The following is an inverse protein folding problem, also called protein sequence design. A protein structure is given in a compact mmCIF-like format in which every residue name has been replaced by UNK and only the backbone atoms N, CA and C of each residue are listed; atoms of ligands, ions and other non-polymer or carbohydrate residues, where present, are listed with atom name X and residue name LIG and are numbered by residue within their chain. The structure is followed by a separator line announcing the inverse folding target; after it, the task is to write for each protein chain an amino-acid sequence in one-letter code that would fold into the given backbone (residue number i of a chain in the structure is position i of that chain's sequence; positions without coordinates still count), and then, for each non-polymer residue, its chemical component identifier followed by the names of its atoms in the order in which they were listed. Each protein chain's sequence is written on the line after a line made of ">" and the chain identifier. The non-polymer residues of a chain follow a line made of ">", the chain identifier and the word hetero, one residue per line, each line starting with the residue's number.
data_IF_644670621636
#
_entry.id   IF_644670621636
#
_cell.length_a   1.000
_cell.length_b   1.000
_cell.length_c   1.000
_cell.angle_alpha   90.00
_cell.angle_beta   90.00
_cell.angle_gamma   90.00
#
_symmetry.space_group_name_H-M   'P 1'
#
loop_
_entity.id
_entity.type
_entity.pdbx_description
1 polymer ?
#
# COMPACT_ATOMS: atom_id res chain seq x y z
N UNK A 1 -5.96 36.31 14.00
CA UNK A 1 -5.13 35.53 13.76
C UNK A 1 -5.51 34.01 14.32
N UNK A 2 -4.89 34.75 15.72
CA UNK A 2 -4.48 33.26 16.35
C UNK A 2 -5.88 31.99 16.91
N UNK A 3 -7.16 32.85 17.04
CA UNK A 3 -8.71 32.00 17.27
C UNK A 3 -8.58 31.31 15.62
N UNK A 4 -8.45 31.99 14.56
CA UNK A 4 -7.99 30.78 13.45
C UNK A 4 -7.52 29.68 13.33
N UNK A 5 -6.39 29.64 13.73
CA UNK A 5 -5.51 28.36 13.90
C UNK A 5 -5.70 27.43 14.73
N UNK A 6 -6.38 28.50 16.39
CA UNK A 6 -6.77 27.21 16.95
C UNK A 6 -8.04 26.36 16.97
N UNK A 7 -8.79 27.44 16.01
CA UNK A 7 -10.15 26.50 15.39
C UNK A 7 -9.83 25.47 14.33
N UNK A 8 -8.56 25.86 13.55
CA UNK A 8 -8.36 25.40 12.67
C UNK A 8 -7.29 23.17 13.17
N UNK A 9 -7.01 23.83 14.13
CA UNK A 9 -5.92 22.73 15.16
C UNK A 9 -7.41 21.89 15.79
N UNK A 10 -8.13 22.05 16.25
CA UNK A 10 -9.12 21.29 17.15
C UNK A 10 -9.76 20.90 15.71
N UNK A 11 -10.65 20.93 15.26
CA UNK A 11 -11.10 20.73 14.16
C UNK A 11 -10.22 19.79 13.47
N UNK A 12 -8.95 19.73 12.81
CA UNK A 12 -8.07 18.98 12.25
C UNK A 12 -7.71 18.31 13.36
N UNK A 13 -7.81 17.54 14.58
CA UNK A 13 -7.74 16.80 15.57
C UNK A 13 -8.73 15.95 15.57
N UNK A 14 -9.90 16.70 15.16
CA UNK A 14 -11.37 15.58 15.88
C UNK A 14 -11.42 15.17 14.60
N UNK A 15 -11.36 15.81 13.53
CA UNK A 15 -11.38 14.88 12.07
C UNK A 15 -10.10 13.82 11.90
N UNK A 16 -9.26 13.20 12.37
CA UNK A 16 -7.81 12.90 12.39
C UNK A 16 -8.43 11.71 13.19
N UNK A 17 -9.24 12.23 14.44
CA UNK A 17 -9.58 11.19 15.56
C UNK A 17 -10.56 10.59 14.75
N UNK A 18 -11.47 10.84 14.66
CA UNK A 18 -12.62 10.45 13.56
C UNK A 18 -12.24 9.43 12.32
N UNK A 19 -11.05 9.77 11.41
CA UNK A 19 -10.92 9.01 10.56
C UNK A 19 -10.28 7.71 11.38
N UNK A 20 -9.16 8.01 12.57
CA UNK A 20 -8.59 6.88 13.28
C UNK A 20 -9.78 5.50 13.91
N UNK A 21 -10.84 6.46 14.01
CA UNK A 21 -11.93 5.80 14.98
C UNK A 21 -12.36 4.67 13.68
N UNK A 22 -13.14 5.43 12.79
CA UNK A 22 -13.47 4.37 11.23
C UNK A 22 -12.50 3.40 11.06
N UNK A 23 -11.17 3.77 10.78
CA UNK A 23 -10.03 2.49 10.59
C UNK A 23 -10.07 1.61 11.44
N UNK A 24 -10.24 2.21 12.87
CA UNK A 24 -10.74 0.92 13.54
C UNK A 24 -11.83 0.09 13.40
N UNK A 25 -12.71 0.23 13.32
CA UNK A 25 -13.97 0.23 13.17
C UNK A 25 -13.51 -1.13 11.66
N UNK A 26 -13.19 -0.48 10.93
CA UNK A 26 -13.28 -1.22 9.48
C UNK A 26 -12.20 -2.63 9.91
N UNK A 27 -11.48 -2.14 10.66
CA UNK A 27 -10.10 -3.52 10.52
C UNK A 27 -11.16 -4.50 11.30
N UNK A 28 -11.62 -4.14 12.72
CA UNK A 28 -12.46 -5.37 13.32
C UNK A 28 -13.44 -6.01 12.50
N UNK A 29 -14.56 -4.85 12.04
CA UNK A 29 -15.64 -5.44 10.87
C UNK A 29 -14.49 -6.72 9.59
N UNK A 30 -13.33 -5.95 9.15
CA UNK A 30 -12.85 -7.34 8.29
C UNK A 30 -12.42 -8.39 8.85
N UNK A 31 -11.51 -8.72 10.07
CA UNK A 31 -11.33 -9.63 11.06
C UNK A 31 -12.68 -10.25 11.14
N UNK A 32 -14.00 -9.56 11.70
CA UNK A 32 -15.27 -10.99 12.58
C UNK A 32 -15.74 -11.47 11.16
N UNK A 33 -15.95 -10.68 10.23
CA UNK A 33 -17.33 -10.57 9.26
C UNK A 33 -16.48 -11.02 7.83
N UNK A 34 -15.32 -10.38 7.86
CA UNK A 34 -14.73 -10.91 6.22
C UNK A 34 -15.28 -9.95 5.60
N UNK A 35 -14.96 -9.68 4.15
CA UNK A 35 -14.87 -8.62 3.60
C UNK A 35 -15.97 -8.58 2.36
N UNK A 36 -17.25 -8.20 3.19
CA UNK A 36 -18.51 -7.70 2.69
C UNK A 36 -18.70 -7.11 1.18
N UNK A 37 -18.74 -7.62 0.20
CA UNK A 37 -18.56 -6.88 -1.16
C UNK A 37 -17.52 -5.57 -1.38
N UNK A 38 -16.75 -6.05 -2.75
CA UNK A 38 -15.98 -5.00 -3.35
C UNK A 38 -16.62 -2.90 -3.14
N UNK A 39 -17.82 -3.00 -3.45
CA UNK A 39 -18.69 -1.93 -3.15
C UNK A 39 -18.60 -0.93 -1.66
N UNK A 40 -18.35 -1.90 -0.45
CA UNK A 40 -18.44 -1.34 0.46
C UNK A 40 -16.81 -0.91 1.11
N UNK A 41 -15.49 -2.00 0.18
CA UNK A 41 -14.30 -1.46 0.61
C UNK A 41 -14.23 -0.08 -0.09
N UNK A 42 -14.84 0.10 -0.94
CA UNK A 42 -14.41 1.54 -1.79
C UNK A 42 -15.18 2.68 -1.01
N UNK A 43 -16.48 2.41 -0.63
CA UNK A 43 -16.84 3.47 0.65
C UNK A 43 -16.21 4.00 1.57
N UNK A 44 -15.39 2.91 2.02
CA UNK A 44 -15.02 2.24 3.43
C UNK A 44 -13.91 3.11 3.22
N UNK A 45 -12.84 3.13 2.24
CA UNK A 45 -11.88 3.56 1.51
C UNK A 45 -12.04 5.27 1.25
N UNK A 46 -13.30 5.74 1.05
CA UNK A 46 -13.75 7.18 0.76
C UNK A 46 -13.87 7.90 2.34
N UNK A 47 -14.80 7.06 3.30
CA UNK A 47 -14.64 7.29 4.55
C UNK A 47 -13.34 7.61 5.37
N UNK A 48 -12.44 6.97 4.90
CA UNK A 48 -10.95 7.06 5.77
C UNK A 48 -10.24 8.84 4.90
N UNK A 49 -9.98 8.23 3.71
CA UNK A 49 -9.49 9.10 2.77
C UNK A 49 -9.83 10.89 2.85
N UNK A 50 -10.84 11.05 3.20
CA UNK A 50 -11.70 12.40 2.87
C UNK A 50 -11.36 12.87 4.29
N UNK A 51 -11.64 12.22 5.13
CA UNK A 51 -11.58 13.16 6.69
C UNK A 51 -9.93 13.26 7.39
N UNK A 52 -9.50 11.90 6.89
CA UNK A 52 -7.81 12.22 6.94
C UNK A 52 -7.21 12.91 6.16
N UNK A 53 -7.31 13.27 4.82
CA UNK A 53 -6.90 14.92 3.96
C UNK A 53 -7.07 15.45 4.29
N UNK A 54 -8.52 16.30 4.56
CA UNK A 54 -8.97 17.37 5.48
C UNK A 54 -8.58 17.74 6.86
N UNK A 55 -8.32 16.29 7.33
CA UNK A 55 -7.96 16.49 8.89
C UNK A 55 -6.49 16.78 9.26
N UNK A 56 -5.54 16.38 8.14
CA UNK A 56 -4.14 16.54 7.98
C UNK A 56 -3.85 18.06 7.27
N UNK A 57 -4.72 18.16 6.36
CA UNK A 57 -4.53 19.79 5.30
C UNK A 57 -4.65 20.45 6.74
N UNK A 58 -5.79 20.87 7.69
CA UNK A 58 -6.33 21.78 8.84
C UNK A 58 -4.98 21.65 9.58
N UNK A 59 -4.87 20.54 9.84
CA UNK A 59 -3.82 20.53 11.17
C UNK A 59 -2.27 20.54 10.74
N UNK A 60 -2.01 20.47 9.79
CA UNK A 60 -0.42 21.15 9.34
C UNK A 60 -0.73 22.87 9.12
N UNK A 61 -1.68 23.46 8.33
CA UNK A 61 -2.25 24.52 8.08
C UNK A 61 -1.89 25.39 9.70
N UNK A 62 -2.02 24.54 10.38
CA UNK A 62 -2.77 25.33 12.00
C UNK A 62 -1.05 25.64 12.59
N UNK A 63 0.36 25.03 12.21
CA UNK A 63 1.47 25.29 12.51
C UNK A 63 2.50 26.47 11.87
N UNK A 64 2.73 27.53 11.83
CA UNK A 64 3.53 28.19 11.34
C UNK A 64 5.15 28.02 10.75
N UNK A 65 5.36 26.84 11.50
CA UNK A 65 7.27 25.66 11.55
C UNK A 65 7.10 25.02 10.33
N UNK A 66 7.25 25.31 9.15
CA UNK A 66 7.15 24.07 7.99
C UNK A 66 7.46 23.30 8.55
N UNK A 67 8.71 22.60 9.73
CA UNK A 67 9.22 21.60 10.08
C UNK A 67 7.77 20.62 10.98
N UNK A 68 7.18 21.71 11.31
CA UNK A 68 5.99 20.67 12.00
C UNK A 68 4.85 20.42 11.25
N UNK A 69 4.57 21.25 10.49
CA UNK A 69 3.61 20.86 8.70
C UNK A 69 4.34 19.71 8.60
N UNK A 70 5.33 19.74 8.28
CA UNK A 70 6.01 18.51 7.40
C UNK A 70 6.13 16.98 8.10
N UNK A 71 6.07 17.24 9.74
CA UNK A 71 5.75 16.09 10.78
C UNK A 71 4.15 15.88 10.54
N UNK A 72 3.30 16.33 11.11
CA UNK A 72 2.20 16.20 10.76
C UNK A 72 1.81 15.32 9.71
N UNK A 73 2.38 15.94 8.36
CA UNK A 73 1.75 14.91 7.26
C UNK A 73 2.47 13.25 6.90
N UNK A 74 3.76 13.47 7.54
CA UNK A 74 5.01 11.94 7.71
C UNK A 74 4.00 11.39 8.53
N UNK A 75 3.68 11.48 9.73
CA UNK A 75 3.09 10.82 11.28
C UNK A 75 1.72 10.18 10.28
N UNK A 76 0.55 10.80 9.90
CA UNK A 76 -0.18 10.90 9.11
C UNK A 76 -0.25 9.35 8.30
N UNK A 77 0.58 9.77 6.94
CA UNK A 77 1.38 9.01 6.08
C UNK A 77 1.83 7.56 6.70
N UNK A 78 2.89 7.91 7.38
CA UNK A 78 2.98 6.60 8.56
C UNK A 78 1.79 5.37 9.63
N UNK A 79 0.94 6.09 9.84
CA UNK A 79 0.08 5.61 10.60
C UNK A 79 -0.98 5.22 9.29
N UNK A 80 -1.58 5.62 7.89
CA UNK A 80 -2.40 5.30 7.02
C UNK A 80 -1.57 4.23 6.48
N UNK A 81 -0.20 4.18 6.21
CA UNK A 81 0.36 2.76 5.74
C UNK A 81 0.55 1.42 6.76
N UNK A 82 0.38 2.13 8.22
CA UNK A 82 0.48 0.94 8.86
C UNK A 82 -0.90 0.19 9.24
N UNK A 83 -2.22 0.96 8.97
CA UNK A 83 -3.06 0.71 8.58
C UNK A 83 -3.55 -0.09 7.33
N UNK A 84 -2.84 0.57 6.23
CA UNK A 84 -3.18 -0.33 5.19
C UNK A 84 -2.60 -1.93 5.05
N UNK A 85 -1.14 -1.71 6.18
CA UNK A 85 -0.36 -2.82 5.67
C UNK A 85 -1.12 -3.87 6.88
N UNK A 86 -2.18 -3.76 7.76
CA UNK A 86 -2.95 -4.36 8.55
C UNK A 86 -3.88 -4.67 8.23
N UNK A 87 -4.69 -4.14 7.05
CA UNK A 87 -5.37 -4.81 6.26
C UNK A 87 -5.13 -5.61 5.38
N UNK A 88 -4.06 -5.42 4.84
CA UNK A 88 -3.26 -6.43 3.44
C UNK A 88 -3.08 -7.62 4.68
N UNK A 89 -2.53 -7.40 5.35
CA UNK A 89 -2.11 -8.88 6.57
C UNK A 89 -3.35 -9.70 6.67
N UNK A 90 -4.54 -8.85 7.29
CA UNK A 90 -5.57 -9.40 7.78
C UNK A 90 -6.28 -10.32 6.17
N UNK A 91 -6.27 -9.49 4.99
CA UNK A 91 -6.97 -10.07 4.26
C UNK A 91 -6.67 -11.21 2.67
N UNK A 92 -5.30 -11.35 3.25
CA UNK A 92 -4.01 -12.20 2.41
C UNK A 92 -3.81 -13.39 2.80
N UNK A 93 -3.82 -13.18 4.50
CA UNK A 93 -3.31 -14.18 5.64
C UNK A 93 -4.79 -14.44 6.51
N UNK A 94 -4.84 -13.60 7.35
CA UNK A 94 -5.67 -13.87 8.54
C UNK A 94 -7.05 -14.69 8.32
N UNK A 95 -7.81 -13.74 7.66
CA UNK A 95 -8.85 -13.96 6.96
C UNK A 95 -8.98 -15.72 6.22
N UNK A 96 -7.77 -16.04 5.69
CA UNK A 96 -7.89 -17.24 5.18
C UNK A 96 -7.44 -18.90 5.69
N UNK A 97 -6.85 -18.26 6.87
CA UNK A 97 -6.41 -19.26 8.05
C UNK A 97 -7.86 -19.96 8.35
N UNK A 98 -7.57 -20.86 8.67
CA UNK A 98 -8.95 -21.55 9.37
C UNK A 98 -8.08 -22.32 10.70
N UNK A 99 -8.06 -21.00 11.39
CA UNK A 99 -7.55 -21.50 12.96
C UNK A 99 -7.83 -22.73 13.78
N UNK A 100 -9.10 -22.96 13.46
CA UNK A 100 -9.52 -24.33 14.43
C UNK A 100 -9.47 -25.51 13.59
N UNK A 101 -9.59 -25.25 12.19
CA UNK A 101 -9.21 -27.08 11.81
C UNK A 101 -7.82 -26.77 10.96
N UNK A 102 -6.60 -26.44 11.41
CA UNK A 102 -5.39 -25.96 10.46
C UNK A 102 -4.50 -26.73 9.93
N UNK A 103 -4.69 -28.30 10.97
CA UNK A 103 -4.08 -29.64 10.45
C UNK A 103 -4.73 -30.07 9.73
N UNK A 104 -6.16 -30.05 9.33
CA UNK A 104 -6.99 -30.64 8.73
C UNK A 104 -7.40 -30.11 7.03
N UNK A 105 -6.83 -28.45 7.17
CA UNK A 105 -6.90 -27.67 5.88
C UNK A 105 -5.51 -27.70 5.26
N UNK A 106 -4.48 -27.47 5.73
CA UNK A 106 -3.02 -28.13 5.52
C UNK A 106 -2.75 -29.52 4.90
N UNK A 107 -3.73 -30.62 5.47
CA UNK A 107 -3.55 -32.01 5.06
C UNK A 107 -4.18 -31.92 3.58
N UNK A 108 -5.31 -30.71 3.40
CA UNK A 108 -6.36 -30.90 1.81
C UNK A 108 -5.04 -30.12 1.21
N UNK A 109 -4.73 -29.69 1.54
CA UNK A 109 -3.99 -28.09 0.77
C UNK A 109 -2.79 -29.36 0.23
N UNK A 110 -1.83 -30.10 0.96
CA UNK A 110 -1.26 -31.13 0.62
C UNK A 110 -1.46 -32.10 -0.31
N UNK A 111 -2.55 -32.68 -0.20
CA UNK A 111 -3.11 -33.56 -1.37
C UNK A 111 -3.52 -32.89 -2.41
N UNK A 112 -4.27 -31.64 -2.12
CA UNK A 112 -4.46 -30.77 -4.02
C UNK A 112 -2.62 -29.96 -4.26
N UNK A 113 -1.84 -30.32 -4.06
CA UNK A 113 -1.01 -29.21 -3.60
C UNK A 113 -0.54 -28.55 -5.51
N UNK A 114 -0.49 -29.21 -6.61
CA UNK A 114 -0.85 -28.93 -7.88
C UNK A 114 -2.12 -28.03 -8.62
N UNK A 115 -3.29 -27.82 -7.85
CA UNK A 115 -3.84 -27.12 -7.44
C UNK A 115 -3.67 -25.87 -6.99
N UNK A 116 -3.34 -26.17 -6.03
CA UNK A 116 -3.26 -25.07 -5.11
C UNK A 116 -1.65 -24.13 -5.44
N UNK A 117 -0.59 -24.70 -6.44
CA UNK A 117 0.48 -24.05 -7.14
C UNK A 117 0.71 -23.68 -8.16
N UNK A 118 0.93 -22.15 -8.67
CA UNK A 118 1.50 -22.06 -10.27
C UNK A 118 2.53 -21.42 -10.30
N UNK A 119 3.58 -22.31 -10.30
CA UNK A 119 5.18 -21.90 -10.73
C UNK A 119 5.65 -21.02 -12.20
N UNK A 120 4.61 -21.40 -13.06
CA UNK A 120 4.78 -21.43 -14.62
C UNK A 120 4.36 -19.88 -14.96
N UNK A 121 4.93 -18.91 -15.51
CA UNK A 121 4.53 -17.88 -15.93
C UNK A 121 3.44 -17.51 -16.64
N UNK A 122 2.53 -16.69 -16.13
CA UNK A 122 1.55 -16.34 -17.53
C UNK A 122 0.40 -17.27 -17.43
N UNK A 123 0.92 -18.57 -17.37
CA UNK A 123 -0.55 -19.76 -16.77
C UNK A 123 -2.23 -19.56 -16.40
N UNK A 124 -1.95 -18.77 -15.56
CA UNK A 124 -3.34 -17.82 -14.60
C UNK A 124 -3.89 -16.73 -15.23
N UNK A 125 -2.64 -16.25 -15.68
CA UNK A 125 -3.37 -14.91 -16.45
C UNK A 125 -3.77 -15.35 -17.85
N UNK A 126 -3.23 -15.91 -18.64
CA UNK A 126 -3.67 -16.86 -19.85
C UNK A 126 -5.33 -17.67 -19.67
N UNK A 127 -5.44 -18.29 -18.52
CA UNK A 127 -6.19 -18.99 -18.00
C UNK A 127 -7.37 -17.78 -18.16
N UNK A 128 -7.30 -16.98 -17.61
CA UNK A 128 -8.57 -15.72 -16.93
C UNK A 128 -8.95 -14.98 -18.24
N UNK A 129 -7.56 -14.88 -19.53
CA UNK A 129 -8.17 -14.11 -20.48
C UNK A 129 -8.62 -14.93 -21.39
N UNK A 130 -8.26 -16.22 -21.36
CA UNK A 130 -9.17 -17.13 -21.96
C UNK A 130 -10.34 -17.40 -21.51
N UNK A 131 -10.86 -17.40 -20.70
CA UNK A 131 -12.14 -17.24 -19.83
C UNK A 131 -12.63 -16.21 -20.08
N UNK A 132 -11.86 -15.09 -20.02
CA UNK A 132 -13.07 -13.04 -20.03
C UNK A 132 -13.54 -13.57 -22.18
N UNK A 133 -12.64 -14.01 -22.80
CA UNK A 133 -12.40 -14.42 -24.38
C UNK A 133 -14.10 -15.28 -24.87
N UNK A 134 -13.62 -16.18 -24.51
CA UNK A 134 -14.70 -17.33 -24.60
C UNK A 134 -15.85 -17.32 -23.33
N UNK A 135 -15.84 -16.48 -22.69
CA UNK A 135 -17.14 -16.18 -21.48
C UNK A 135 -17.49 -17.92 -20.46
N UNK A 136 -16.65 -18.62 -20.48
CA UNK A 136 -16.98 -19.96 -19.61
C UNK A 136 -17.43 -19.89 -18.55
N UNK A 137 -17.06 -18.83 -17.35
CA UNK A 137 -17.09 -18.86 -16.43
C UNK A 137 -17.68 -17.25 -15.48
N UNK A 138 -18.55 -16.73 -16.39
CA UNK A 138 -18.59 -15.42 -16.30
C UNK A 138 -17.21 -14.20 -16.43
N UNK A 139 -17.69 -13.33 -17.06
CA UNK A 139 -16.30 -12.04 -17.25
C UNK A 139 -15.90 -11.24 -15.39
N UNK A 140 -17.13 -11.47 -14.69
CA UNK A 140 -16.82 -11.09 -12.98
C UNK A 140 -14.93 -11.28 -12.38
N UNK A 141 -15.22 -12.90 -12.75
CA UNK A 141 -14.72 -13.57 -11.56
C UNK A 141 -13.18 -13.56 -12.15
N UNK A 142 -12.27 -13.40 -13.40
CA UNK A 142 -11.04 -13.70 -14.27
C UNK A 142 -10.91 -12.02 -14.28
N UNK A 143 -12.01 -11.21 -14.52
CA UNK A 143 -11.64 -9.63 -14.03
C UNK A 143 -11.35 -9.34 -12.63
N UNK A 144 -11.87 -9.82 -11.69
CA UNK A 144 -11.79 -9.61 -10.38
C UNK A 144 -10.45 -10.26 -9.51
N UNK A 145 -9.98 -11.30 -10.54
CA UNK A 145 -8.74 -12.03 -9.77
C UNK A 145 -7.72 -11.12 -10.47
N UNK A 146 -7.82 -10.86 -12.00
CA UNK A 146 -6.28 -10.08 -13.05
C UNK A 146 -6.35 -8.69 -12.16
N UNK A 147 -7.93 -7.91 -12.08
CA UNK A 147 -7.52 -6.66 -11.73
C UNK A 147 -7.43 -6.94 -9.88
N UNK A 148 -8.13 -7.39 -9.16
CA UNK A 148 -7.10 -7.51 -7.57
C UNK A 148 -6.35 -7.39 -7.44
N UNK A 149 -5.54 -8.26 -8.16
CA UNK A 149 -4.08 -9.40 -8.26
C UNK A 149 -3.19 -7.71 -8.45
N UNK A 150 -3.40 -6.72 -9.68
CA UNK A 150 -3.07 -5.98 -10.07
C UNK A 150 -2.97 -4.41 -9.47
N UNK A 151 -4.47 -4.45 -8.59
CA UNK A 151 -4.08 -2.96 -7.98
C UNK A 151 -3.95 -3.62 -6.30
N UNK A 152 -3.85 -4.55 -5.64
CA UNK A 152 -3.93 -4.83 -4.75
C UNK A 152 -2.45 -4.02 -3.76
N UNK A 153 -1.08 -4.02 -4.63
CA UNK A 153 -0.65 -3.68 -4.18
C UNK A 153 0.12 -2.23 -4.41
N UNK A 154 -0.46 -1.55 -5.68
CA UNK A 154 -0.87 -0.48 -5.87
C UNK A 154 -0.26 0.88 -4.91
N UNK A 155 -0.88 1.07 -3.80
CA UNK A 155 -0.52 1.99 -2.78
C UNK A 155 1.22 1.74 -2.15
N UNK A 156 2.15 0.61 -2.49
CA UNK A 156 3.02 0.66 -2.22
C UNK A 156 3.83 1.60 -2.70
N UNK A 157 3.31 1.87 -4.15
CA UNK A 157 3.61 2.68 -4.66
C UNK A 157 4.23 4.49 -4.07
N UNK A 158 3.05 4.48 -3.70
CA UNK A 158 3.40 5.90 -2.94
C UNK A 158 3.36 5.74 -1.25
N UNK A 159 3.62 4.83 -0.58
CA UNK A 159 4.23 4.69 0.82
C UNK A 159 5.24 4.52 0.62
N UNK A 160 5.52 3.79 -0.21
CA UNK A 160 7.70 3.55 0.14
C UNK A 160 8.38 4.77 -0.46
N UNK A 161 8.14 5.44 -1.37
CA UNK A 161 9.24 6.36 -1.77
C UNK A 161 9.22 7.56 -1.42
N UNK A 162 7.63 7.92 -0.29
CA UNK A 162 7.22 8.88 0.43
C UNK A 162 8.04 8.92 2.04
N UNK A 163 7.87 7.36 2.43
CA UNK A 163 8.73 7.21 3.57
C UNK A 163 10.27 7.32 3.49
N UNK A 164 10.65 6.57 2.60
CA UNK A 164 12.11 5.70 2.36
C UNK A 164 12.56 6.71 1.28
N UNK A 165 13.47 7.01 1.46
CA UNK A 165 14.03 7.89 0.16
C UNK A 165 14.83 7.11 -0.60
N UNK A 166 15.20 6.17 -0.14
CA UNK A 166 15.65 4.97 -0.86
C UNK A 166 15.43 4.60 -2.09
N UNK A 167 14.45 4.30 -1.59
CA UNK A 167 12.88 3.57 -2.67
C UNK A 167 12.60 4.63 -3.82
N UNK A 168 12.94 5.76 -3.54
CA UNK A 168 12.48 6.72 -4.96
C UNK A 168 13.53 6.24 -6.00
N UNK A 169 14.28 5.20 -5.71
CA UNK A 169 15.53 4.46 -6.86
C UNK A 169 14.85 3.60 -7.33
N UNK A 170 14.43 3.46 -8.70
CA UNK A 170 13.55 2.37 -9.64
C UNK A 170 13.90 0.83 -9.32
N UNK A 171 15.44 0.55 -9.62
CA UNK A 171 16.21 -0.29 -8.70
C UNK A 171 15.39 -0.98 -7.60
N UNK A 172 15.99 -0.40 -6.68
CA UNK A 172 15.47 -0.52 -4.95
C UNK A 172 13.99 -0.81 -4.48
N UNK A 173 13.01 0.06 -5.38
CA UNK A 173 11.95 -0.47 -5.13
C UNK A 173 11.76 -1.59 -6.35
N UNK A 174 11.93 -1.68 -6.91
CA UNK A 174 11.49 -2.75 -7.93
C UNK A 174 11.57 -4.58 -6.78
N UNK A 175 12.88 -4.37 -6.42
CA UNK A 175 14.04 -4.98 -5.39
C UNK A 175 13.16 -5.55 -4.11
N UNK A 176 12.61 -4.45 -3.58
CA UNK A 176 12.39 -4.69 -2.68
C UNK A 176 10.89 -4.91 -2.81
N UNK A 177 9.67 -5.22 -3.82
CA UNK A 177 8.69 -4.98 -3.56
C UNK A 177 8.46 -6.66 -4.38
N UNK A 178 9.55 -7.13 -4.87
CA UNK A 178 9.73 -8.47 -5.71
C UNK A 178 9.85 -9.49 -4.40
N UNK A 179 10.95 -8.77 -3.69
CA UNK A 179 11.21 -9.52 -2.53
C UNK A 179 9.80 -9.54 -1.39
N UNK A 180 8.84 -8.57 -1.12
CA UNK A 180 7.90 -8.51 -0.52
C UNK A 180 6.99 -9.70 -0.94
N UNK A 181 6.92 -9.51 -2.21
CA UNK A 181 5.92 -9.91 -2.77
C UNK A 181 5.70 -11.95 -3.29
N UNK A 182 7.14 -12.33 -3.57
CA UNK A 182 7.78 -13.49 -2.98
C UNK A 182 7.66 -14.45 -1.42
N UNK A 183 7.93 -12.88 -0.23
CA UNK A 183 7.96 -13.31 0.80
C UNK A 183 6.25 -13.83 1.27
N UNK A 184 5.11 -12.94 0.73
CA UNK A 184 3.87 -12.89 0.70
C UNK A 184 3.34 -14.47 0.64
N UNK A 185 3.56 -14.58 -0.98
CA UNK A 185 3.13 -15.82 -1.90
C UNK A 185 4.28 -17.39 -1.03
N UNK A 186 5.19 -17.18 -0.76
CA UNK A 186 5.43 -18.31 0.37
C UNK A 186 5.04 -18.08 1.59
N UNK A 187 4.40 -17.40 2.45
CA UNK A 187 4.06 -17.48 3.63
C UNK A 187 2.55 -17.94 3.26
N UNK A 188 1.59 -17.34 2.16
CA UNK A 188 0.56 -18.17 2.23
C UNK A 188 0.47 -19.89 1.59
N UNK A 189 2.06 -20.29 0.69
CA UNK A 189 2.15 -21.52 1.14
C UNK A 189 2.28 -22.09 2.08
N UNK A 190 3.33 -21.48 3.06
CA UNK A 190 3.98 -22.06 4.17
C UNK A 190 2.44 -22.24 5.56
N UNK A 191 1.63 -21.28 5.57
CA UNK A 191 0.58 -21.74 6.13
C UNK A 191 -0.92 -22.19 5.16
N UNK A 192 -0.77 -23.05 4.26
CA UNK A 192 -1.56 -23.43 4.07
C UNK A 192 -2.88 -22.90 3.50
N UNK A 193 -2.97 -21.09 3.07
CA UNK A 193 -3.83 -20.35 2.73
C UNK A 193 -3.55 -19.73 1.86
N UNK A 194 -5.04 -19.64 0.64
CA UNK A 194 -5.07 -19.06 -0.39
C UNK A 194 -4.09 -19.84 -1.56
N UNK A 195 -3.50 -19.43 -2.59
CA UNK A 195 -2.42 -20.00 -3.58
C UNK A 195 -1.73 -19.67 -3.85
N UNK A 196 -0.44 -20.40 -4.32
CA UNK A 196 0.78 -19.80 -4.38
C UNK A 196 1.28 -19.64 -5.94
N UNK A 197 0.99 -18.55 -6.34
CA UNK A 197 0.99 -18.05 -7.72
C UNK A 197 1.83 -17.45 -8.27
N UNK A 198 2.61 -17.38 -9.47
CA UNK A 198 3.97 -16.33 -9.92
C UNK A 198 3.09 -15.48 -10.99
N UNK A 199 1.59 -15.72 -11.11
CA UNK A 199 1.27 -14.63 -11.98
C UNK A 199 0.82 -13.51 -10.88
N UNK A 200 0.40 -14.01 -10.28
CA UNK A 200 0.11 -12.71 -8.92
C UNK A 200 1.37 -11.77 -8.56
N UNK A 201 2.54 -12.09 -8.29
CA UNK A 201 3.50 -11.59 -8.10
C UNK A 201 4.01 -10.65 -8.85
N UNK A 202 3.68 -11.66 -10.58
CA UNK A 202 3.66 -10.38 -11.86
C UNK A 202 2.80 -9.10 -11.65
N UNK A 203 1.41 -9.73 -11.72
CA UNK A 203 0.81 -8.77 -11.63
C UNK A 203 0.40 -7.56 -10.63
N UNK A 204 1.16 -7.81 -9.35
CA UNK A 204 1.15 -6.99 -8.15
C UNK A 204 2.20 -6.06 -8.30
N UNK A 205 3.48 -6.58 -9.21
CA UNK A 205 4.65 -5.86 -9.24
C UNK A 205 4.14 -5.38 -10.69
N UNK A 206 3.87 -5.74 -11.91
CA UNK A 206 3.32 -4.65 -13.03
C UNK A 206 2.72 -3.56 -12.37
N UNK A 207 1.39 -3.68 -11.90
CA UNK A 207 0.63 -2.77 -11.35
C UNK A 207 1.04 -1.55 -10.38
N UNK A 208 1.89 -2.07 -9.03
CA UNK A 208 2.67 -0.73 -8.34
C UNK A 208 3.84 -0.42 -9.95
N UNK A 209 4.37 -0.78 -10.50
CA UNK A 209 5.39 -0.16 -11.25
C UNK A 209 4.91 0.84 -12.21
N UNK A 210 3.49 0.49 -12.88
CA UNK A 210 2.46 1.56 -13.03
C UNK A 210 2.67 2.68 -12.67
N UNK A 211 1.94 2.45 -10.82
CA UNK A 211 1.74 3.77 -10.53
C UNK A 211 3.29 4.32 -9.70
N UNK A 212 3.76 3.70 -9.85
CA UNK A 212 5.41 4.43 -9.47
C UNK A 212 5.90 5.23 -10.93
N UNK A 213 5.76 4.74 -11.90
CA UNK A 213 5.98 5.34 -13.53
C UNK A 213 5.00 6.51 -13.47
N UNK A 214 3.91 6.70 -13.19
CA UNK A 214 3.09 8.07 -12.55
C UNK A 214 3.38 8.83 -11.60
N UNK A 215 3.92 8.21 -10.87
CA UNK A 215 4.14 9.14 -9.55
C UNK A 215 5.63 10.47 -10.15
N UNK A 216 6.36 9.65 -11.11
CA UNK A 216 7.58 10.52 -11.35
C UNK A 216 7.31 11.29 -12.39
N UNK A 217 6.06 11.37 -13.40
CA UNK A 217 5.64 12.44 -14.18
C UNK A 217 6.12 13.80 -12.97
N UNK A 218 6.09 14.77 -13.73
CA UNK A 218 6.74 16.02 -13.60
C UNK A 218 5.45 16.69 -12.53
N UNK A 219 4.59 16.47 -13.12
CA UNK A 219 3.04 17.44 -12.66
C UNK A 219 3.18 16.16 -11.21
N UNK A 220 2.83 15.27 -11.13
CA UNK A 220 2.83 14.58 -9.72
C UNK A 220 3.70 14.75 -8.73
N UNK A 221 5.22 14.55 -9.00
CA UNK A 221 6.02 15.08 -8.65
C UNK A 221 6.45 16.37 -8.16
N UNK A 222 5.79 17.20 -8.62
CA UNK A 222 5.80 18.61 -8.11
C UNK A 222 3.98 18.81 -7.02
N UNK A 223 3.18 17.49 -7.07
CA UNK A 223 1.99 18.00 -6.47
C UNK A 223 2.50 17.28 -5.22
N UNK A 224 3.13 15.94 -5.07
CA UNK A 224 3.74 15.45 -3.93
C UNK A 224 4.78 15.77 -3.33
N UNK A 225 5.44 17.19 -3.46
CA UNK A 225 6.62 18.08 -3.09
C UNK A 225 5.69 18.82 -2.44
N UNK A 226 4.31 19.65 -3.44
CA UNK A 226 4.06 20.78 -2.77
C UNK A 226 3.07 20.05 -1.20
N UNK A 227 2.41 18.76 -1.19
CA UNK A 227 2.19 18.45 0.09
C UNK A 227 3.11 18.15 1.02
N UNK A 228 3.97 18.31 0.82
CA UNK A 228 4.67 17.64 1.81
C UNK A 228 5.29 16.49 1.93
N UNK A 229 4.55 15.15 0.86
CA UNK A 229 5.50 13.67 0.97
C UNK A 229 6.21 13.56 0.78
N UNK A 230 7.35 14.01 -0.09
CA UNK A 230 8.08 13.44 -0.41
C UNK A 230 9.01 13.83 0.48
N UNK A 231 10.49 12.80 0.55
CA UNK A 231 11.47 13.43 1.18
C UNK A 231 12.63 14.34 1.18
N UNK A 232 12.74 15.16 2.24
CA UNK A 232 13.66 15.97 1.77
C UNK A 232 15.20 15.73 0.96
N UNK A 233 16.02 16.26 -0.04
CA UNK A 233 17.12 15.71 -0.11
C UNK A 233 18.21 15.76 0.89
N UNK A 234 18.78 14.62 0.94
CA UNK A 234 19.88 14.86 2.02
C UNK A 234 21.10 16.08 1.65
N UNK A 235 21.48 16.59 2.47
CA UNK A 235 22.24 17.80 2.96
C UNK A 235 23.33 17.47 1.85
N UNK A 236 23.57 18.44 0.73
CA UNK A 236 24.97 17.99 0.12
C UNK A 236 26.15 18.35 1.12
N UNK A 237 27.33 17.53 1.49
CA UNK A 237 28.34 18.28 2.62
C UNK A 237 28.85 19.56 2.17
N UNK A 238 29.23 20.28 2.57
CA UNK A 238 29.90 21.46 2.17
C UNK A 238 31.31 21.15 1.08
N UNK A 239 31.82 21.62 -0.07
CA UNK A 239 32.56 21.11 -0.47
C UNK A 239 33.97 21.20 0.27
N UNK A 240 34.69 19.91 0.12
CA UNK A 240 35.99 20.15 0.92
C UNK A 240 36.67 21.49 0.73
N UNK A 241 37.39 22.22 2.11
CA UNK A 241 38.11 23.58 1.74
C UNK A 241 39.08 23.16 0.63
N UNK A 242 39.11 23.99 -0.20
CA UNK A 242 40.09 24.06 -1.46
C UNK A 242 41.37 24.02 -0.54
N UNK A 243 42.07 22.46 -0.89
CA UNK A 243 43.98 22.75 -0.33
C UNK A 243 44.53 23.78 -0.47
N UNK A 244 44.87 24.83 0.01
CA UNK A 244 45.87 26.21 0.02
C UNK A 244 47.24 25.62 -0.88
N UNK A 245 47.22 25.51 -2.31
CA UNK A 245 47.74 25.77 -3.33
C UNK A 245 48.75 26.79 -3.20
N UNK A 246 49.60 27.22 -2.06
CA UNK A 246 50.04 28.15 -1.83
C UNK A 246 51.03 27.99 -0.29
N UNK A 247 51.99 26.82 -0.86
CA UNK A 247 53.46 26.88 0.35
C UNK A 247 54.38 26.75 -0.73
N UNK A 248 55.18 28.21 -1.37
CA UNK A 248 56.23 27.96 -1.67
C UNK A 248 57.67 27.75 -0.72
#
# INVERSE_FOLDING_TARGET
>A
MIQKKTVQRVFGAVLLAAAGAVMVWQLYTILILGMIHVASGLLLIAMVCAPLFLGVFLLARSFDNPAAQRKVVRVSLAVLFGFYLAALASELILARIDFLHFSQAAAQYRENFDLMTNFRPFETVLLYLRALKYNYIGPGIPLSNLLGNMLLFMPMAVFLPCLFHTMQKLWVFVLAMAGMLVMVEALQLLLSCGSCDVDDILLNLTGTLIVYGILKIPFFKRLLNRLYLLPEPKPVPPPAPEADATAE
#
